data_IF_640034800686
#
_entry.id   IF_640034800686
#
_cell.length_a   1.000
_cell.length_b   1.000
_cell.length_c   1.000
_cell.angle_alpha   90.00
_cell.angle_beta   90.00
_cell.angle_gamma   90.00
#
_symmetry.space_group_name_H-M   'P 1'
#
loop_
_entity.id
_entity.type
_entity.pdbx_description
1 polymer ?
#
# COMPACT_ATOMS: atom_id res chain seq x y z
N UNK A 1 35.33 -32.84 14.11
CA UNK A 1 34.26 -32.15 13.48
C UNK A 1 33.17 -31.02 14.16
N UNK A 2 32.95 -31.76 15.40
CA UNK A 2 31.58 -31.50 16.13
C UNK A 2 30.93 -29.93 16.43
N UNK A 3 32.51 -29.28 17.07
CA UNK A 3 32.46 -27.38 17.12
C UNK A 3 31.94 -27.06 16.06
N UNK A 4 31.69 -27.15 14.48
CA UNK A 4 31.32 -25.92 13.35
C UNK A 4 29.87 -26.04 13.49
N UNK A 5 29.29 -27.33 13.43
CA UNK A 5 27.88 -27.45 13.02
C UNK A 5 27.24 -26.66 14.18
N UNK A 6 27.54 -26.66 15.42
CA UNK A 6 26.88 -25.83 16.83
C UNK A 6 26.67 -24.68 16.94
N UNK A 7 27.84 -23.77 15.75
CA UNK A 7 27.74 -22.70 15.70
C UNK A 7 26.71 -22.21 14.64
N UNK A 8 26.90 -23.21 13.68
CA UNK A 8 26.15 -22.91 11.97
C UNK A 8 24.52 -23.08 12.97
N UNK A 9 23.91 -23.47 14.15
CA UNK A 9 22.93 -23.97 14.54
C UNK A 9 22.84 -22.75 15.63
N UNK A 10 23.43 -22.18 16.75
CA UNK A 10 23.61 -21.08 17.00
C UNK A 10 24.23 -20.32 16.82
N UNK A 11 23.14 -19.37 15.80
CA UNK A 11 23.13 -18.35 15.46
C UNK A 11 21.74 -17.61 16.26
N UNK A 12 21.51 -18.17 17.51
CA UNK A 12 20.30 -18.17 18.27
C UNK A 12 19.86 -16.75 18.60
N UNK A 13 20.59 -15.78 19.04
CA UNK A 13 20.17 -14.53 18.80
C UNK A 13 20.23 -13.66 18.30
N UNK A 14 21.31 -13.51 17.24
CA UNK A 14 21.02 -12.74 15.81
C UNK A 14 19.96 -13.02 14.98
N UNK A 15 19.85 -14.19 14.68
CA UNK A 15 18.54 -14.82 14.42
C UNK A 15 17.06 -14.17 14.50
N UNK A 16 17.58 -14.64 15.91
CA UNK A 16 15.86 -14.16 16.73
C UNK A 16 15.41 -12.61 16.34
N UNK A 17 16.57 -12.08 16.43
CA UNK A 17 16.67 -10.56 16.39
C UNK A 17 16.26 -9.99 15.24
N UNK A 18 16.83 -10.77 14.09
CA UNK A 18 16.41 -10.28 12.89
C UNK A 18 14.88 -10.97 12.06
N UNK A 19 14.71 -12.21 12.64
CA UNK A 19 13.65 -12.38 12.13
C UNK A 19 12.13 -12.22 13.04
N UNK A 20 12.71 -11.26 14.35
CA UNK A 20 11.57 -10.24 15.04
C UNK A 20 11.34 -8.67 14.40
N UNK A 21 12.57 -8.32 13.38
CA UNK A 21 12.55 -7.44 12.53
C UNK A 21 11.49 -7.66 11.48
N UNK A 22 11.90 -8.85 10.58
CA UNK A 22 11.29 -9.53 10.03
C UNK A 22 10.08 -9.46 10.17
N UNK A 23 9.62 -10.02 11.16
CA UNK A 23 8.31 -10.18 11.62
C UNK A 23 7.33 -9.06 11.58
N UNK A 24 7.92 -8.33 11.77
CA UNK A 24 7.58 -6.53 12.57
C UNK A 24 7.38 -5.74 11.35
N UNK A 25 8.06 -6.06 10.12
CA UNK A 25 8.01 -5.32 8.91
C UNK A 25 6.98 -6.22 8.35
N UNK A 26 6.85 -7.94 8.27
CA UNK A 26 5.79 -8.24 7.51
C UNK A 26 4.38 -7.74 8.13
N UNK A 27 4.06 -7.77 9.49
CA UNK A 27 2.75 -7.15 10.05
C UNK A 27 2.64 -5.94 9.70
N UNK A 28 3.47 -4.84 9.44
CA UNK A 28 3.37 -3.84 9.08
C UNK A 28 2.81 -3.91 7.82
N UNK A 29 3.69 -4.36 6.76
CA UNK A 29 3.43 -4.28 5.53
C UNK A 29 1.63 -4.71 5.41
N UNK A 30 1.24 -6.05 6.19
CA UNK A 30 0.49 -7.05 5.69
C UNK A 30 -0.96 -6.17 6.59
N UNK A 31 -0.90 -5.66 7.22
CA UNK A 31 -2.12 -4.40 8.01
C UNK A 31 -2.10 -3.25 6.94
N UNK A 32 -0.72 -2.46 6.73
CA UNK A 32 -1.39 -1.56 5.55
C UNK A 32 -2.41 -1.90 4.19
N UNK A 33 -1.97 -3.23 4.07
CA UNK A 33 -2.16 -3.93 3.04
C UNK A 33 -3.64 -4.40 2.86
N UNK A 34 -3.77 -4.84 4.36
CA UNK A 34 -5.34 -4.77 4.54
C UNK A 34 -6.37 -4.04 4.65
N UNK A 35 -5.14 -3.06 5.52
CA UNK A 35 -6.33 -1.65 5.17
C UNK A 35 -6.52 -1.08 4.25
N UNK A 36 -5.48 -0.64 2.24
CA UNK A 36 -5.54 -0.74 1.64
C UNK A 36 -7.03 -1.36 0.87
N UNK A 37 -6.99 -2.52 1.16
CA UNK A 37 -7.65 -3.21 0.80
C UNK A 37 -9.52 -3.13 1.19
N UNK A 38 -9.26 -2.73 2.30
CA UNK A 38 -10.49 -2.61 3.44
C UNK A 38 -11.66 -1.82 2.49
N UNK A 39 -10.17 -0.67 2.16
CA UNK A 39 -10.65 0.93 2.14
C UNK A 39 -11.29 1.14 0.42
N UNK A 40 -10.70 -0.30 -0.61
CA UNK A 40 -10.81 -0.29 -1.51
C UNK A 40 -12.62 -0.07 -2.44
N UNK A 41 -13.67 -0.44 -1.47
CA UNK A 41 -14.61 -0.38 -1.78
C UNK A 41 -15.07 0.95 -1.70
N UNK A 42 -14.99 1.38 -0.38
CA UNK A 42 -15.63 2.76 -0.22
C UNK A 42 -15.00 3.62 -0.99
N UNK A 43 -13.67 3.97 -1.40
CA UNK A 43 -13.30 4.86 -2.01
C UNK A 43 -13.85 4.86 -3.83
N UNK A 44 -13.94 3.68 -3.88
CA UNK A 44 -15.19 3.28 -5.21
C UNK A 44 -16.97 3.52 -5.19
N UNK A 45 -17.57 3.69 -4.22
CA UNK A 45 -18.45 4.22 -4.21
C UNK A 45 -18.31 5.21 -3.38
N UNK A 46 -17.30 6.26 -3.14
CA UNK A 46 -17.20 7.77 -2.88
C UNK A 46 -17.60 8.16 -3.99
N UNK A 47 -16.18 7.91 -5.12
CA UNK A 47 -16.08 8.31 -6.20
C UNK A 47 -17.58 8.07 -6.99
N UNK A 48 -17.97 6.79 -7.27
CA UNK A 48 -19.33 6.72 -7.68
C UNK A 48 -20.74 7.65 -7.15
N UNK A 49 -20.30 7.73 -6.05
CA UNK A 49 -21.84 8.92 -5.57
C UNK A 49 -21.39 10.50 -5.99
N UNK A 50 -20.47 10.75 -5.80
CA UNK A 50 -19.74 12.25 -6.22
C UNK A 50 -20.56 12.37 -8.06
N UNK A 51 -19.73 11.42 -8.90
CA UNK A 51 -20.21 11.17 -10.36
C UNK A 51 -21.58 11.38 -10.55
N UNK A 52 -22.25 10.32 -9.70
CA UNK A 52 -23.60 10.39 -9.99
C UNK A 52 -24.57 11.59 -9.98
N UNK A 53 -24.20 12.34 -8.95
CA UNK A 53 -24.41 13.35 -8.03
C UNK A 53 -23.78 14.72 -8.95
N UNK A 54 -22.83 14.50 -9.67
CA UNK A 54 -22.85 15.77 -10.42
C UNK A 54 -23.23 15.67 -12.14
N UNK A 55 -23.25 14.10 -12.52
CA UNK A 55 -23.40 13.52 -14.21
C UNK A 55 -24.73 13.65 -14.24
N UNK A 56 -25.39 12.85 -13.48
CA UNK A 56 -26.82 12.27 -13.60
C UNK A 56 -27.00 11.47 -14.75
N UNK A 57 -25.97 10.33 -14.01
CA UNK A 57 -26.22 9.21 -15.31
C UNK A 57 -26.94 8.31 -15.12
N UNK A 58 -27.94 7.99 -15.50
CA UNK A 58 -29.00 7.15 -15.41
C UNK A 58 -28.28 5.31 -15.83
N UNK A 59 -27.10 5.35 -16.68
CA UNK A 59 -26.61 3.85 -16.87
C UNK A 59 -25.60 3.40 -15.84
N UNK A 60 -25.66 2.71 -14.96
CA UNK A 60 -24.82 1.56 -13.91
C UNK A 60 -23.34 1.69 -14.98
N UNK A 61 -22.94 1.02 -16.03
CA UNK A 61 -22.20 0.60 -16.47
C UNK A 61 -21.25 2.00 -16.74
N UNK A 62 -21.73 2.77 -16.96
CA UNK A 62 -21.19 4.17 -17.37
C UNK A 62 -20.80 4.87 -16.39
N UNK A 63 -21.73 4.91 -14.86
CA UNK A 63 -20.98 5.23 -14.01
C UNK A 63 -20.24 5.15 -13.58
N UNK A 64 -19.65 2.99 -13.40
CA UNK A 64 -18.48 2.51 -13.24
C UNK A 64 -17.56 3.09 -13.95
N UNK A 65 -17.29 2.86 -15.13
CA UNK A 65 -16.39 3.30 -15.95
C UNK A 65 -15.70 4.63 -15.64
N UNK A 66 -16.81 5.66 -15.86
CA UNK A 66 -16.09 6.95 -15.70
C UNK A 66 -15.48 7.01 -13.70
N UNK A 67 -16.33 6.52 -12.44
CA UNK A 67 -15.39 6.57 -11.49
C UNK A 67 -14.26 5.87 -11.63
N UNK A 68 -14.03 4.57 -12.00
CA UNK A 68 -12.74 4.04 -12.18
C UNK A 68 -11.89 5.36 -13.07
N UNK A 69 -11.85 5.77 -13.94
CA UNK A 69 -11.40 6.42 -15.01
C UNK A 69 -11.03 7.49 -13.75
N UNK A 70 -11.79 8.46 -13.20
CA UNK A 70 -11.61 9.81 -11.99
C UNK A 70 -10.73 8.93 -10.83
N UNK A 71 -10.75 8.06 -10.42
CA UNK A 71 -10.30 7.19 -9.57
C UNK A 71 -8.55 7.02 -10.09
N UNK A 72 -8.37 6.88 -11.18
CA UNK A 72 -7.04 6.64 -12.00
C UNK A 72 -6.85 7.78 -12.26
N UNK A 73 -7.18 8.68 -12.12
CA UNK A 73 -6.60 10.44 -13.03
C UNK A 73 -6.09 10.52 -11.61
N UNK A 74 -7.26 10.78 -10.25
CA UNK A 74 -6.76 11.09 -8.38
C UNK A 74 -5.81 10.49 -8.48
N UNK A 75 -5.69 9.34 -8.65
CA UNK A 75 -4.40 8.41 -8.14
C UNK A 75 -2.93 8.74 -8.94
N UNK A 76 -3.27 8.82 -9.98
CA UNK A 76 -1.67 9.37 -10.87
C UNK A 76 -1.32 11.01 -10.54
N UNK A 77 -2.46 11.17 -9.78
CA UNK A 77 -1.94 12.81 -9.23
C UNK A 77 -1.37 12.75 -8.00
N UNK A 78 -2.13 11.90 -7.00
CA UNK A 78 -1.35 11.67 -5.73
C UNK A 78 -0.21 10.89 -5.76
N UNK A 79 -0.23 10.27 -6.45
CA UNK A 79 1.12 10.10 -7.15
C UNK A 79 2.00 10.90 -7.23
N UNK A 80 2.00 11.54 -8.22
CA UNK A 80 2.54 13.07 -8.57
C UNK A 80 2.95 13.54 -7.29
N UNK A 81 2.17 13.91 -6.30
CA UNK A 81 2.28 14.77 -5.81
C UNK A 81 3.17 14.51 -4.50
N UNK A 82 3.30 13.00 -4.34
CA UNK A 82 3.48 11.86 -3.39
C UNK A 82 5.42 12.22 -3.76
N UNK A 83 5.40 12.05 -5.28
CA UNK A 83 6.78 11.68 -6.09
C UNK A 83 7.23 13.02 -5.55
N UNK A 84 6.67 14.23 -6.15
CA UNK A 84 7.08 15.71 -5.87
C UNK A 84 7.73 16.05 -4.00
N UNK A 85 6.70 15.78 -3.63
CA UNK A 85 7.13 15.93 -1.87
C UNK A 85 8.23 15.39 -1.43
N UNK A 86 8.50 13.62 -2.03
CA UNK A 86 9.99 12.84 -2.13
C UNK A 86 10.70 12.96 -2.57
N UNK A 87 10.68 13.89 -3.20
CA UNK A 87 12.21 13.98 -4.25
C UNK A 87 12.92 16.11 -3.29
N UNK A 88 11.81 16.17 -1.98
CA UNK A 88 12.91 17.61 -1.40
C UNK A 88 13.97 16.92 0.00
N UNK A 89 13.62 14.91 0.03
CA UNK A 89 14.89 15.09 0.68
C UNK A 89 16.16 15.15 0.05
N UNK A 90 16.70 15.66 -0.18
CA UNK A 90 18.46 15.60 -0.28
C UNK A 90 18.82 14.19 0.45
N UNK A 91 19.40 12.95 -0.39
CA UNK A 91 20.27 11.78 -0.44
C UNK A 91 21.19 12.19 0.39
N UNK A 92 21.06 11.17 1.59
CA UNK A 92 22.80 11.29 2.44
C UNK A 92 23.67 11.71 1.90
N UNK A 93 24.28 12.84 2.39
CA UNK A 93 25.44 13.25 2.47
C UNK A 93 26.43 12.70 3.68
#
# INVERSE_FOLDING_TARGET
MKRKVKHFFVGGDNFKKEFRKQLRLLILITLSFTIAFAWRQTIFDIFETLILHFINVRNSATASVLTSLAITLMSLLVIYLASNFLKDRPDYA
#
